data_IF_711977941033
#
_entry.id   IF_711977941033
#
_cell.length_a   1.000
_cell.length_b   1.000
_cell.length_c   1.000
_cell.angle_alpha   90.00
_cell.angle_beta   90.00
_cell.angle_gamma   90.00
#
_symmetry.space_group_name_H-M   'P 1'
#
loop_
_entity.id
_entity.type
_entity.pdbx_description
1 polymer ?
#
# COMPACT_ATOMS: atom_id res chain seq x y z
N UNK A 1 -0.70 -5.66 -33.62
CA UNK A 1 -2.23 -5.46 -34.33
C UNK A 1 -2.41 -5.53 -35.95
N UNK A 2 -3.10 -5.43 -36.67
CA UNK A 2 -3.43 -5.49 -38.15
C UNK A 2 -2.91 -4.15 -38.35
N UNK A 3 -2.13 -3.74 -39.28
CA UNK A 3 -1.95 -2.58 -39.84
C UNK A 3 -3.24 -1.93 -40.76
N UNK A 4 -3.92 -2.25 -41.36
CA UNK A 4 -5.20 -2.14 -42.57
C UNK A 4 -6.44 -1.95 -42.08
N UNK A 5 -6.99 -2.65 -41.02
CA UNK A 5 -8.22 -2.77 -40.01
C UNK A 5 -8.85 -2.74 -38.92
N UNK A 6 -9.74 -1.99 -38.59
CA UNK A 6 -10.25 -1.60 -37.70
C UNK A 6 -11.03 -3.14 -36.45
N UNK A 7 -10.56 -3.12 -35.54
CA UNK A 7 -11.25 -4.29 -34.63
C UNK A 7 -12.56 -3.89 -34.06
N UNK A 8 -13.32 -5.15 -34.44
CA UNK A 8 -14.76 -4.95 -33.61
C UNK A 8 -14.49 -6.17 -32.88
N UNK A 9 -15.59 -6.18 -31.61
CA UNK A 9 -15.92 -6.92 -30.41
C UNK A 9 -16.64 -8.20 -31.48
N UNK A 10 -16.66 -9.40 -31.29
CA UNK A 10 -17.53 -10.06 -31.22
C UNK A 10 -17.54 -11.25 -30.36
N UNK A 11 -18.77 -12.30 -30.43
CA UNK A 11 -19.15 -13.30 -29.95
C UNK A 11 -19.08 -14.31 -30.13
N UNK A 12 -18.06 -15.92 -29.55
CA UNK A 12 -17.94 -16.66 -29.87
C UNK A 12 -17.46 -17.78 -28.91
N UNK A 13 -18.62 -18.66 -28.48
CA UNK A 13 -18.41 -19.73 -27.42
C UNK A 13 -17.24 -20.80 -27.88
N UNK A 14 -16.47 -20.59 -28.86
CA UNK A 14 -15.83 -21.59 -28.96
C UNK A 14 -14.05 -21.12 -29.31
N UNK A 15 -13.86 -19.94 -29.10
CA UNK A 15 -12.40 -19.38 -29.71
C UNK A 15 -11.60 -19.31 -28.35
N UNK A 16 -12.79 -19.29 -26.96
CA UNK A 16 -11.73 -19.24 -25.80
C UNK A 16 -12.74 -19.54 -24.69
N UNK A 17 -12.39 -20.01 -23.00
CA UNK A 17 -13.24 -19.77 -22.39
C UNK A 17 -13.93 -18.61 -21.71
N UNK A 18 -13.58 -17.43 -22.95
CA UNK A 18 -14.00 -16.22 -23.09
C UNK A 18 -14.95 -15.89 -24.24
N UNK A 19 -16.19 -15.25 -23.72
CA UNK A 19 -17.28 -15.62 -24.86
C UNK A 19 -17.58 -14.56 -26.24
N UNK A 20 -16.39 -13.35 -25.91
CA UNK A 20 -16.10 -12.36 -26.44
C UNK A 20 -14.58 -12.09 -26.77
N UNK A 21 -14.17 -11.78 -28.38
CA UNK A 21 -12.91 -11.48 -28.76
C UNK A 21 -13.15 -10.06 -29.81
N UNK A 22 -11.81 -10.07 -30.27
CA UNK A 22 -11.92 -8.22 -31.35
C UNK A 22 -11.72 -9.75 -32.65
N UNK A 23 -12.41 -9.35 -33.59
CA UNK A 23 -12.13 -9.29 -34.91
C UNK A 23 -11.64 -8.39 -35.88
N UNK A 24 -10.38 -8.91 -36.59
CA UNK A 24 -10.34 -7.24 -37.50
C UNK A 24 -11.84 -7.43 -38.51
N UNK A 25 -12.19 -6.07 -38.82
CA UNK A 25 -13.21 -5.78 -39.67
C UNK A 25 -12.65 -5.95 -41.39
N UNK A 26 -11.50 -6.07 -41.53
CA UNK A 26 -10.96 -6.42 -42.86
C UNK A 26 -11.94 -7.78 -43.68
N UNK A 27 -12.29 -7.98 -44.18
CA UNK A 27 -13.26 -9.10 -44.59
C UNK A 27 -11.85 -10.19 -45.36
N UNK A 28 -11.08 -9.82 -45.91
CA UNK A 28 -9.89 -10.50 -46.60
C UNK A 28 -8.86 -10.82 -44.98
N UNK A 29 -9.35 -10.18 -43.84
CA UNK A 29 -8.38 -10.26 -42.91
C UNK A 29 -9.12 -11.36 -42.11
N UNK A 30 -8.85 -12.54 -41.49
CA UNK A 30 -8.99 -13.72 -40.12
C UNK A 30 -8.47 -13.26 -38.78
N UNK A 31 -7.80 -12.05 -38.83
CA UNK A 31 -7.27 -12.11 -37.53
C UNK A 31 -7.96 -12.20 -36.16
N UNK A 32 -7.96 -12.94 -35.42
CA UNK A 32 -8.93 -12.87 -34.03
C UNK A 32 -7.73 -12.51 -33.15
N UNK A 33 -8.04 -11.11 -31.98
CA UNK A 33 -7.51 -11.02 -30.77
C UNK A 33 -8.27 -11.33 -29.29
N UNK A 34 -7.63 -11.99 -28.42
CA UNK A 34 -8.33 -11.74 -27.21
C UNK A 34 -8.66 -10.85 -26.86
N UNK A 35 -9.93 -10.47 -25.86
CA UNK A 35 -10.16 -9.14 -25.31
C UNK A 35 -9.21 -8.67 -24.10
N UNK A 36 -8.69 -9.65 -24.04
CA UNK A 36 -7.30 -9.62 -22.60
C UNK A 36 -6.20 -9.11 -23.20
N UNK A 37 -6.22 -9.33 -24.38
CA UNK A 37 -4.63 -9.13 -25.28
C UNK A 37 -3.97 -7.48 -24.60
N UNK A 38 -2.97 -7.39 -24.53
CA UNK A 38 -2.27 -6.60 -23.75
C UNK A 38 -3.04 -5.72 -22.48
N UNK A 39 -3.54 -6.59 -22.14
CA UNK A 39 -4.06 -6.12 -20.78
C UNK A 39 -3.81 -6.42 -19.37
N UNK A 40 -4.08 -6.52 -18.38
CA UNK A 40 -3.58 -6.97 -16.92
C UNK A 40 -4.28 -8.52 -16.85
N UNK A 41 -5.02 -8.62 -17.90
CA UNK A 41 -6.04 -9.67 -17.95
C UNK A 41 -5.21 -10.97 -18.82
N UNK A 42 -4.34 -10.37 -19.36
CA UNK A 42 -3.59 -11.40 -20.43
C UNK A 42 -3.02 -13.01 -20.02
N UNK A 43 -3.57 -14.02 -20.92
CA UNK A 43 -2.62 -15.45 -19.76
C UNK A 43 -3.28 -15.77 -18.26
N UNK A 44 -4.37 -15.12 -17.40
CA UNK A 44 -5.00 -15.78 -16.73
C UNK A 44 -6.26 -16.80 -17.31
N UNK A 45 -6.22 -17.72 -16.90
CA UNK A 45 -7.43 -19.12 -16.73
C UNK A 45 -8.51 -18.70 -16.37
N UNK A 46 -8.94 -17.82 -15.29
CA UNK A 46 -10.22 -17.41 -15.47
C UNK A 46 -11.21 -16.78 -15.95
N UNK A 47 -12.65 -16.36 -15.36
CA UNK A 47 -13.28 -16.24 -16.04
C UNK A 47 -13.27 -14.28 -15.81
N UNK A 48 -13.48 -13.73 -16.54
CA UNK A 48 -13.25 -12.23 -15.91
C UNK A 48 -14.63 -12.01 -15.18
N UNK A 49 -15.43 -12.51 -14.61
CA UNK A 49 -16.54 -12.32 -14.22
C UNK A 49 -15.97 -12.71 -12.44
N UNK A 50 -15.61 -14.21 -12.36
CA UNK A 50 -14.52 -14.18 -10.92
C UNK A 50 -13.24 -13.97 -10.90
N UNK A 51 -12.61 -13.17 -12.14
CA UNK A 51 -11.82 -12.08 -11.81
C UNK A 51 -12.06 -10.79 -10.99
N UNK A 52 -13.30 -10.12 -11.78
CA UNK A 52 -14.08 -9.41 -10.85
C UNK A 52 -14.24 -9.55 -8.84
N UNK A 53 -14.90 -10.55 -9.11
CA UNK A 53 -15.32 -10.57 -7.91
C UNK A 53 -14.64 -10.96 -6.90
N UNK A 54 -13.30 -11.71 -7.42
CA UNK A 54 -11.77 -12.16 -6.28
C UNK A 54 -11.48 -10.95 -6.16
N UNK A 55 -11.47 -9.77 -7.28
CA UNK A 55 -10.74 -8.60 -6.63
C UNK A 55 -11.43 -8.00 -5.72
N UNK A 56 -13.10 -7.54 -5.88
CA UNK A 56 -13.86 -7.26 -5.36
C UNK A 56 -13.86 -7.79 -3.69
N UNK A 57 -13.83 -8.96 -3.44
CA UNK A 57 -14.15 -9.60 -2.61
C UNK A 57 -12.47 -9.51 -1.63
N UNK A 58 -10.83 -9.40 -2.17
CA UNK A 58 -9.92 -9.20 -1.87
C UNK A 58 -9.94 -7.30 -1.29
N UNK A 59 -10.85 -6.51 -2.15
CA UNK A 59 -10.79 -4.97 -1.37
C UNK A 59 -11.32 -4.95 -0.20
N UNK A 60 -12.61 -5.64 -0.17
CA UNK A 60 -13.22 -5.94 1.41
C UNK A 60 -12.66 -6.88 2.63
N UNK A 61 -11.96 -7.13 2.16
CA UNK A 61 -11.07 -7.86 3.21
C UNK A 61 -11.76 -9.25 3.61
N UNK A 62 -12.65 -9.65 2.25
CA UNK A 62 -13.49 -10.97 2.96
C UNK A 62 -12.56 -12.29 2.87
N UNK A 63 -13.07 -13.30 3.98
CA UNK A 63 -12.05 -14.76 4.09
C UNK A 63 -11.91 -15.76 3.14
N UNK A 64 -10.23 -15.60 3.08
CA UNK A 64 -9.96 -16.61 1.74
C UNK A 64 -10.92 -17.78 1.37
N UNK A 65 -11.32 -18.53 2.27
CA UNK A 65 -12.18 -19.65 2.64
C UNK A 65 -13.79 -19.72 2.08
N UNK A 66 -13.86 -18.49 2.57
CA UNK A 66 -15.62 -17.74 1.66
C UNK A 66 -15.37 -18.01 0.36
N UNK A 67 -14.20 -16.86 -0.14
CA UNK A 67 -14.05 -17.03 -1.76
C UNK A 67 -13.77 -17.99 -2.45
N UNK A 68 -13.13 -18.76 -1.70
CA UNK A 68 -13.16 -19.95 -2.27
C UNK A 68 -14.02 -20.86 -2.75
N UNK A 69 -14.56 -21.12 -1.87
CA UNK A 69 -16.50 -21.40 -1.74
C UNK A 69 -17.62 -20.94 -2.62
N UNK A 70 -17.28 -19.52 -2.40
CA UNK A 70 -18.09 -19.18 -3.07
C UNK A 70 -18.01 -18.85 -4.68
N UNK A 71 -16.37 -18.73 -5.05
CA UNK A 71 -16.57 -18.70 -6.77
C UNK A 71 -15.92 -19.84 -7.04
N UNK A 72 -15.85 -21.13 -6.06
CA UNK A 72 -15.29 -22.59 -7.10
C UNK A 72 -13.77 -22.13 -7.24
N UNK A 73 -13.27 -21.76 -6.29
CA UNK A 73 -11.75 -20.95 -7.30
C UNK A 73 -10.70 -22.12 -6.44
N UNK A 74 -9.63 -22.28 -6.53
CA UNK A 74 -8.87 -23.35 -5.55
C UNK A 74 -7.88 -22.12 -4.82
N UNK A 75 -7.12 -22.62 -3.49
CA UNK A 75 -6.56 -21.66 -2.72
C UNK A 75 -5.49 -21.12 -3.25
N UNK A 76 -4.75 -21.70 -4.35
CA UNK A 76 -3.37 -21.58 -5.32
C UNK A 76 -3.77 -19.99 -6.16
N UNK A 77 -4.89 -20.24 -6.78
CA UNK A 77 -5.05 -19.26 -7.57
C UNK A 77 -5.30 -17.86 -6.87
N UNK A 78 -6.30 -18.27 -5.78
CA UNK A 78 -6.88 -16.60 -4.97
C UNK A 78 -5.28 -16.20 -4.45
N UNK A 79 -4.52 -16.95 -4.07
CA UNK A 79 -3.10 -16.61 -3.18
C UNK A 79 -2.03 -15.63 -4.56
N UNK A 80 -2.70 -16.28 -5.85
CA UNK A 80 -1.49 -15.99 -7.23
C UNK A 80 -1.94 -14.49 -7.36
N UNK A 81 -3.47 -14.28 -7.85
CA UNK A 81 -4.82 -13.22 -7.53
C UNK A 81 -4.16 -12.18 -6.60
N UNK A 82 -4.11 -12.46 -5.57
CA UNK A 82 -3.71 -11.44 -4.26
C UNK A 82 -2.44 -10.74 -4.70
N UNK A 83 -1.67 -11.84 -5.37
CA UNK A 83 -0.15 -11.20 -4.72
C UNK A 83 -0.03 -10.50 -6.25
N UNK A 84 -0.78 -10.68 -7.61
CA UNK A 84 -1.03 -9.78 -8.55
C UNK A 84 -1.73 -8.23 -8.13
N UNK A 85 -2.69 -7.92 -7.08
CA UNK A 85 -3.22 -7.01 -6.69
C UNK A 85 -2.36 -6.04 -5.90
N UNK A 86 -1.36 -7.11 -4.92
CA UNK A 86 -0.32 -6.45 -4.55
C UNK A 86 0.55 -5.45 -5.14
N UNK A 87 0.85 -6.29 -6.12
CA UNK A 87 2.05 -5.72 -7.20
C UNK A 87 1.55 -4.64 -7.92
N UNK A 88 0.25 -4.17 -8.03
CA UNK A 88 -0.82 -3.04 -8.70
C UNK A 88 -0.53 -2.10 -7.62
N UNK A 89 -0.85 -2.29 -6.55
CA UNK A 89 -0.42 -1.41 -5.10
C UNK A 89 0.82 -0.81 -5.26
N UNK A 90 1.72 -1.58 -5.51
CA UNK A 90 3.68 -1.44 -5.13
C UNK A 90 3.91 -0.18 -6.63
N UNK A 91 3.12 -0.39 -7.91
CA UNK A 91 2.92 -0.10 -9.19
C UNK A 91 2.62 1.74 -8.70
N UNK A 92 1.50 1.40 -8.00
CA UNK A 92 0.65 2.77 -8.13
C UNK A 92 1.48 3.77 -6.69
N UNK A 93 2.30 3.05 -5.95
CA UNK A 93 2.64 3.92 -5.04
C UNK A 93 4.08 4.64 -5.63
N UNK A 94 4.57 3.88 -6.57
CA UNK A 94 6.16 4.34 -7.15
C UNK A 94 5.61 5.40 -8.04
N UNK A 95 4.56 5.03 -9.04
CA UNK A 95 3.99 6.37 -9.70
C UNK A 95 3.71 7.77 -8.79
N UNK A 96 2.80 7.82 -7.72
CA UNK A 96 2.62 8.75 -6.95
C UNK A 96 3.61 8.90 -5.64
N UNK A 97 4.30 8.82 -5.92
CA UNK A 97 5.82 8.17 -5.06
C UNK A 97 6.64 10.04 -4.62
N UNK A 98 6.30 10.95 -3.54
CA UNK A 98 6.72 11.96 -3.51
C UNK A 98 7.57 11.98 -1.95
N UNK A 99 8.76 12.65 -1.69
CA UNK A 99 9.00 12.85 -0.43
C UNK A 99 8.03 13.34 0.53
N UNK A 100 7.80 12.91 1.78
CA UNK A 100 7.52 13.73 2.83
C UNK A 100 8.08 14.26 3.75
N UNK A 101 7.58 15.61 4.46
CA UNK A 101 7.67 16.87 5.29
C UNK A 101 8.13 18.00 3.78
N UNK A 102 9.22 18.53 4.50
CA UNK A 102 9.68 20.38 3.87
C UNK A 102 9.10 21.50 5.05
N UNK A 103 9.18 22.85 4.81
CA UNK A 103 9.36 23.64 5.82
C UNK A 103 8.39 23.77 6.53
N UNK A 104 8.01 23.93 8.12
CA UNK A 104 7.15 23.83 9.29
C UNK A 104 6.42 22.14 9.23
N UNK A 105 6.69 21.25 8.43
CA UNK A 105 6.34 20.14 8.81
C UNK A 105 6.78 19.48 9.67
N UNK A 106 6.44 18.64 10.82
CA UNK A 106 6.51 17.76 11.08
C UNK A 106 6.92 16.18 10.68
N UNK A 107 7.53 15.23 11.02
CA UNK A 107 7.66 13.98 10.45
C UNK A 107 7.91 13.11 12.06
N UNK A 108 7.65 11.81 12.38
CA UNK A 108 8.01 10.85 13.35
C UNK A 108 8.95 10.01 12.67
N UNK A 109 10.27 9.57 13.05
CA UNK A 109 10.64 8.53 12.35
C UNK A 109 10.93 7.63 13.54
N UNK A 110 10.64 6.17 13.40
CA UNK A 110 11.15 5.34 13.72
C UNK A 110 11.52 3.66 13.05
N UNK A 111 12.10 3.28 13.96
CA UNK A 111 12.28 1.64 13.39
C UNK A 111 11.51 0.51 14.10
N UNK A 112 10.90 -0.52 13.49
CA UNK A 112 10.36 -1.49 13.50
C UNK A 112 10.92 -3.04 13.51
N UNK A 113 11.14 -4.09 14.13
CA UNK A 113 11.14 -5.16 13.82
C UNK A 113 10.07 -5.99 13.68
N UNK A 114 9.85 -6.44 12.15
CA UNK A 114 8.63 -7.41 12.12
C UNK A 114 8.91 -8.62 12.00
N UNK A 115 8.08 -9.91 12.35
CA UNK A 115 8.68 -11.19 12.57
C UNK A 115 9.43 -11.34 13.78
N UNK A 116 9.02 -11.08 14.69
CA UNK A 116 9.25 -11.17 15.56
C UNK A 116 8.88 -12.47 16.95
N UNK A 117 9.62 -13.25 17.69
CA UNK A 117 8.91 -14.08 18.36
C UNK A 117 8.25 -13.03 19.35
N UNK A 118 7.00 -13.56 20.29
CA UNK A 118 6.48 -12.46 21.42
C UNK A 118 6.71 -13.27 22.39
N UNK A 119 7.53 -12.79 23.24
CA UNK A 119 8.00 -13.76 24.84
C UNK A 119 8.81 -14.16 24.57
N UNK A 120 9.80 -14.40 23.23
CA UNK A 120 10.58 -15.76 22.93
C UNK A 120 10.23 -16.57 22.92
N UNK A 121 9.00 -17.54 22.96
CA UNK A 121 8.55 -18.01 22.60
C UNK A 121 8.28 -18.80 21.24
N UNK A 122 7.93 -19.64 20.60
CA UNK A 122 7.90 -20.54 19.62
C UNK A 122 8.82 -20.52 18.74
N UNK A 123 8.59 -20.81 17.01
CA UNK A 123 9.41 -20.67 15.81
C UNK A 123 10.17 -19.54 15.66
N UNK A 124 11.34 -19.73 15.46
CA UNK A 124 12.85 -18.50 15.68
C UNK A 124 12.59 -18.04 13.51
N UNK A 125 12.15 -16.57 13.76
CA UNK A 125 11.76 -16.13 12.47
C UNK A 125 13.22 -14.72 12.59
N UNK A 126 13.55 -14.96 11.04
CA UNK A 126 14.84 -13.67 11.10
C UNK A 126 14.47 -12.39 11.21
N UNK A 127 12.69 -12.40 11.00
CA UNK A 127 12.03 -10.95 10.92
C UNK A 127 12.74 -9.91 9.92
N UNK A 128 11.94 -9.00 10.03
CA UNK A 128 12.39 -7.86 8.81
C UNK A 128 12.42 -6.50 9.66
N UNK A 129 13.50 -5.28 9.47
CA UNK A 129 13.60 -3.90 10.02
C UNK A 129 12.90 -3.62 9.18
N UNK A 130 12.29 -2.49 9.32
CA UNK A 130 11.24 -1.30 8.84
C UNK A 130 11.81 -0.25 9.10
N UNK A 131 11.80 0.60 8.74
CA UNK A 131 12.30 2.05 8.97
C UNK A 131 10.92 3.08 8.59
N UNK A 132 10.24 3.91 9.08
CA UNK A 132 8.92 4.16 9.10
C UNK A 132 9.40 5.75 9.34
N UNK A 133 8.71 6.59 8.47
CA UNK A 133 8.75 8.51 8.95
C UNK A 133 6.70 8.45 8.44
N UNK A 134 6.23 9.36 9.12
CA UNK A 134 4.89 10.14 9.04
C UNK A 134 5.11 11.70 9.63
N UNK A 135 4.40 11.99 8.44
CA UNK A 135 4.18 13.66 8.79
C UNK A 135 2.70 13.45 10.27
N UNK A 136 2.95 14.34 10.86
CA UNK A 136 2.05 14.24 12.54
C UNK A 136 0.54 14.95 11.65
N UNK A 137 0.77 16.00 10.69
CA UNK A 137 -0.69 16.05 10.45
C UNK A 137 -1.77 15.51 9.00
N UNK A 138 -0.53 15.77 8.14
CA UNK A 138 -1.22 15.18 6.54
C UNK A 138 -1.35 13.13 6.88
N UNK A 139 -0.83 12.63 7.74
CA UNK A 139 -0.56 10.98 8.13
C UNK A 139 0.24 10.71 6.68
N UNK A 140 0.94 11.55 5.67
CA UNK A 140 1.01 11.11 4.80
C UNK A 140 2.64 10.20 5.44
N UNK A 141 3.20 9.01 4.27
CA UNK A 141 3.85 8.08 5.66
C UNK A 141 4.85 7.66 4.40
N UNK A 142 6.53 7.17 4.84
CA UNK A 142 6.65 5.94 4.30
C UNK A 142 7.48 5.67 4.98
N UNK A 143 7.23 3.68 4.25
CA UNK A 143 7.57 2.67 4.85
C UNK A 143 8.85 2.02 4.29
N UNK A 144 10.30 1.73 4.80
CA UNK A 144 11.09 1.07 3.70
C UNK A 144 11.84 -0.07 4.62
N UNK A 145 11.82 -1.43 3.96
CA UNK A 145 12.88 -2.68 4.69
C UNK A 145 13.94 -2.30 4.54
N UNK A 146 14.64 -2.97 5.35
CA UNK A 146 16.27 -2.76 5.92
C UNK A 146 17.14 -3.55 6.00
N UNK A 147 18.08 -3.99 5.93
CA UNK A 147 18.37 -5.08 6.03
C UNK A 147 19.11 -5.27 7.68
N UNK A 148 20.01 -4.00 7.55
CA UNK A 148 20.49 -3.35 8.59
C UNK A 148 20.04 -2.10 8.96
N UNK A 149 20.24 -1.65 10.24
CA UNK A 149 19.93 0.15 11.07
C UNK A 149 21.52 0.18 11.31
N UNK A 150 22.00 0.33 10.23
CA UNK A 150 23.17 1.37 10.30
C UNK A 150 23.05 3.01 10.33
N UNK A 151 24.02 3.89 10.90
CA UNK A 151 23.91 5.29 10.39
C UNK A 151 23.44 5.83 8.87
N UNK A 152 24.21 4.94 8.33
CA UNK A 152 24.37 4.83 6.74
C UNK A 152 23.21 4.88 6.20
N UNK A 153 22.39 3.90 6.44
CA UNK A 153 21.36 3.03 5.53
C UNK A 153 20.36 4.14 5.95
N UNK A 154 20.09 4.47 7.48
CA UNK A 154 18.95 5.19 7.67
C UNK A 154 18.88 6.67 7.54
N UNK A 155 19.88 7.03 7.49
CA UNK A 155 20.18 8.71 6.73
C UNK A 155 20.32 8.66 5.49
N UNK A 156 20.89 7.84 5.00
CA UNK A 156 20.38 7.93 3.50
C UNK A 156 19.20 7.28 3.04
N UNK A 157 18.11 6.69 3.87
CA UNK A 157 16.73 6.33 3.26
C UNK A 157 15.94 8.22 4.15
N UNK A 158 16.52 8.51 5.26
CA UNK A 158 15.83 10.13 5.69
C UNK A 158 15.90 10.83 4.19
N UNK A 159 17.08 11.14 3.90
CA UNK A 159 17.58 12.02 2.43
C UNK A 159 16.67 11.62 1.67
N UNK A 160 16.62 10.36 1.25
CA UNK A 160 15.85 10.13 -0.33
C UNK A 160 14.04 10.25 -0.21
N UNK A 161 13.72 10.41 0.71
CA UNK A 161 12.30 10.47 1.55
C UNK A 161 11.82 11.48 1.81
N UNK A 162 12.66 12.48 2.84
CA UNK A 162 11.91 13.50 3.26
C UNK A 162 13.00 14.82 2.87
N UNK A 163 11.98 15.66 2.75
CA UNK A 163 12.12 16.75 2.38
C UNK A 163 13.38 17.48 3.30
N UNK A 164 14.45 18.35 2.65
CA UNK A 164 15.10 19.38 3.95
C UNK A 164 14.51 20.73 4.46
N UNK A 165 15.01 20.95 5.25
CA UNK A 165 13.90 22.16 6.35
C UNK A 165 12.84 21.64 7.06
N UNK A 166 12.68 19.88 6.93
CA UNK A 166 11.42 19.14 8.23
C UNK A 166 11.97 19.17 9.46
N UNK A 167 11.04 19.44 10.37
CA UNK A 167 11.36 19.04 11.54
C UNK A 167 11.09 17.72 12.03
N UNK A 168 12.29 16.61 12.75
CA UNK A 168 12.21 15.21 12.26
C UNK A 168 12.04 15.23 14.36
N UNK A 169 11.09 14.20 14.43
CA UNK A 169 10.91 13.80 15.79
C UNK A 169 11.53 11.72 15.80
N UNK A 170 12.21 11.90 16.76
CA UNK A 170 12.86 10.75 16.67
C UNK A 170 12.87 10.13 18.45
N UNK A 171 13.45 8.71 18.35
CA UNK A 171 13.86 8.17 19.77
C UNK A 171 15.21 8.84 19.66
N UNK A 172 15.98 8.72 21.04
CA UNK A 172 17.49 9.61 21.14
C UNK A 172 18.20 8.20 21.32
N UNK A 173 18.09 7.78 19.56
CA UNK A 173 19.04 6.90 18.85
C UNK A 173 20.27 7.84 18.54
N UNK A 174 21.45 7.22 18.85
CA UNK A 174 22.95 8.03 18.57
C UNK A 174 22.74 8.34 17.59
N UNK A 175 22.81 7.26 16.53
CA UNK A 175 22.68 8.08 14.64
C UNK A 175 21.90 8.88 13.94
N UNK A 176 20.66 9.73 15.11
CA UNK A 176 20.23 10.56 14.33
C UNK A 176 20.84 12.08 15.08
N UNK A 177 22.16 12.28 15.59
CA UNK A 177 22.49 12.97 16.31
C UNK A 177 22.93 14.39 14.91
N UNK A 178 23.42 13.23 13.90
CA UNK A 178 23.86 14.26 12.51
C UNK A 178 22.71 14.78 11.78
N UNK A 179 21.35 14.61 12.11
CA UNK A 179 20.25 15.26 11.25
C UNK A 179 20.64 16.69 11.02
N UNK A 180 21.07 17.36 12.15
CA UNK A 180 20.81 18.74 12.24
C UNK A 180 22.05 19.22 10.88
N UNK A 181 23.56 18.78 10.62
CA UNK A 181 24.49 19.22 10.03
C UNK A 181 23.36 18.58 8.29
N UNK A 182 22.56 17.83 8.35
CA UNK A 182 21.72 17.08 7.08
C UNK A 182 20.78 18.20 6.52
N UNK A 183 20.45 19.07 7.27
CA UNK A 183 19.48 20.26 6.87
C UNK A 183 17.90 19.84 7.25
N UNK A 184 18.25 19.20 8.99
CA UNK A 184 16.99 18.92 9.30
C UNK A 184 17.01 19.55 10.67
N UNK A 185 15.71 20.05 11.14
CA UNK A 185 15.10 20.40 12.63
C UNK A 185 15.29 19.22 13.41
N UNK A 186 16.15 18.73 14.27
CA UNK A 186 15.80 17.12 15.08
C UNK A 186 15.51 17.69 16.91
N UNK A 187 14.62 16.99 16.54
CA UNK A 187 13.89 16.93 18.26
C UNK A 187 13.89 15.14 18.89
N UNK A 188 14.05 14.97 19.88
CA UNK A 188 14.26 14.04 20.48
C UNK A 188 13.20 13.50 21.44
N UNK A 189 12.90 12.21 21.72
CA UNK A 189 12.24 11.99 22.51
C UNK A 189 12.38 10.78 23.51
N UNK A 190 12.70 11.44 24.61
CA UNK A 190 13.46 10.10 25.51
C UNK A 190 12.45 8.99 26.45
N UNK A 191 12.18 8.03 25.75
CA UNK A 191 11.16 7.24 26.30
C UNK A 191 11.28 6.52 27.52
N UNK A 192 12.91 6.45 28.26
CA UNK A 192 12.86 6.56 29.24
C UNK A 192 12.32 6.92 30.45
N UNK A 193 12.05 8.34 30.34
CA UNK A 193 11.82 9.10 30.77
C UNK A 193 10.44 9.83 31.22
N UNK A 194 10.25 10.23 29.65
CA UNK A 194 8.85 10.62 29.54
C UNK A 194 8.34 10.18 28.43
N UNK A 195 6.72 9.53 28.41
CA UNK A 195 5.71 9.54 27.29
C UNK A 195 5.74 10.65 26.17
N UNK A 196 5.76 11.52 26.67
CA UNK A 196 5.21 12.54 25.90
C UNK A 196 6.71 13.77 27.03
N UNK A 197 7.73 14.51 25.91
CA UNK A 197 8.85 15.63 26.21
C UNK A 197 7.88 16.83 26.68
N UNK A 198 8.01 17.40 28.34
CA UNK A 198 7.19 17.88 28.77
C UNK A 198 7.41 19.56 27.92
N UNK A 199 9.03 20.10 27.79
CA UNK A 199 8.81 21.39 27.17
C UNK A 199 8.98 21.13 25.76
N UNK A 200 9.01 20.45 24.92
CA UNK A 200 9.17 20.86 23.33
C UNK A 200 7.58 19.87 22.87
N UNK A 201 6.94 19.32 23.70
CA UNK A 201 5.64 18.53 23.41
C UNK A 201 5.78 17.37 22.52
N UNK A 202 6.70 17.24 21.96
CA UNK A 202 7.59 15.87 21.41
C UNK A 202 6.88 14.33 21.65
N UNK A 203 6.32 13.45 20.95
CA UNK A 203 6.29 11.90 20.85
C UNK A 203 6.12 11.36 20.12
N UNK A 204 6.16 9.90 19.68
CA UNK A 204 5.90 9.24 18.48
C UNK A 204 4.99 8.24 18.56
N UNK A 205 3.93 9.01 18.88
CA UNK A 205 2.48 8.05 19.11
C UNK A 205 2.00 7.26 18.38
N UNK A 206 1.93 8.54 17.08
CA UNK A 206 1.81 8.15 15.98
C UNK A 206 2.10 7.21 14.87
N UNK A 207 3.52 7.51 14.69
CA UNK A 207 4.15 5.72 14.57
C UNK A 207 4.20 4.71 15.55
N UNK A 208 4.32 4.73 16.43
CA UNK A 208 3.79 3.45 16.94
C UNK A 208 2.56 2.52 17.44
N UNK A 209 1.29 3.79 16.86
CA UNK A 209 -0.30 3.25 16.63
C UNK A 209 -0.02 2.32 15.19
N UNK A 210 0.69 3.43 14.15
CA UNK A 210 0.72 2.52 13.02
C UNK A 210 1.37 1.42 12.70
N UNK A 211 2.81 1.08 13.31
CA UNK A 211 3.11 -0.05 13.64
C UNK A 211 2.38 -1.15 14.00
N UNK A 212 1.46 -0.61 15.24
CA UNK A 212 0.65 -1.62 15.69
C UNK A 212 -0.42 -2.22 14.34
N UNK A 213 -1.09 -1.16 13.89
CA UNK A 213 -1.99 -1.10 12.60
C UNK A 213 -1.50 -1.96 11.68
N UNK A 214 -0.45 -1.89 11.06
CA UNK A 214 0.19 -2.43 10.10
C UNK A 214 0.66 -3.72 10.42
N UNK A 215 1.27 -4.30 11.68
CA UNK A 215 1.40 -5.20 12.31
C UNK A 215 -0.04 -6.45 12.28
N UNK A 216 -1.06 -5.83 12.26
CA UNK A 216 -2.36 -6.52 12.80
C UNK A 216 -2.72 -6.57 11.20
N UNK A 217 -2.58 -5.80 10.09
CA UNK A 217 -2.87 -6.32 8.62
C UNK A 217 -2.25 -7.32 7.86
N UNK A 218 -0.55 -7.75 8.13
CA UNK A 218 -0.26 -8.72 7.91
C UNK A 218 -1.16 -10.13 7.43
N UNK A 219 -0.41 -10.95 6.88
CA UNK A 219 -1.30 -12.50 6.52
C UNK A 219 -1.31 -13.10 8.24
N UNK A 220 -2.30 -13.76 8.48
CA UNK A 220 -2.00 -14.61 9.86
C UNK A 220 -1.65 -15.97 10.00
N UNK A 221 -1.37 -16.31 8.72
CA UNK A 221 -0.68 -17.81 8.40
C UNK A 221 0.66 -17.07 8.01
N UNK A 222 1.85 -16.91 8.42
CA UNK A 222 3.26 -17.01 8.14
C UNK A 222 3.82 -15.52 6.84
N UNK A 223 4.19 -15.05 6.95
CA UNK A 223 4.90 -14.01 6.36
C UNK A 223 5.97 -14.05 6.01
N UNK A 224 6.16 -13.70 4.69
CA UNK A 224 7.27 -13.80 3.53
C UNK A 224 8.67 -12.77 3.12
N UNK A 225 9.81 -13.26 4.25
CA UNK A 225 10.47 -11.83 3.86
C UNK A 225 10.96 -10.59 2.98
N UNK A 226 10.70 -11.63 1.81
CA UNK A 226 10.53 -10.70 0.59
C UNK A 226 9.40 -10.26 0.41
N UNK A 227 8.74 -10.46 0.68
CA UNK A 227 6.90 -9.69 0.26
C UNK A 227 6.61 -8.37 1.43
N UNK A 228 7.65 -8.03 2.35
CA UNK A 228 7.20 -6.88 2.95
C UNK A 228 6.78 -6.00 2.38
N UNK A 229 7.59 -5.47 1.23
CA UNK A 229 7.23 -4.34 0.75
C UNK A 229 5.68 -4.74 -0.38
N UNK A 230 5.38 -5.69 -0.42
CA UNK A 230 4.11 -6.22 -1.01
C UNK A 230 3.20 -5.62 0.36
N UNK A 231 2.82 -6.38 1.40
CA UNK A 231 2.18 -5.97 2.37
C UNK A 231 2.17 -4.57 2.92
N UNK A 232 3.48 -3.51 3.02
CA UNK A 232 3.56 -2.30 3.18
C UNK A 232 2.04 -1.53 2.03
N UNK A 233 3.11 -2.06 1.13
CA UNK A 233 1.76 -1.32 -0.31
C UNK A 233 0.41 -1.50 -0.28
N UNK A 234 0.38 -2.42 0.27
CA UNK A 234 -1.70 -3.22 0.49
C UNK A 234 -1.97 -1.84 1.76
N UNK A 235 -1.43 -2.38 2.53
CA UNK A 235 -1.32 -1.43 3.57
C UNK A 235 -2.10 0.10 3.50
N UNK A 236 -1.11 0.88 2.90
CA UNK A 236 -1.16 2.38 2.51
C UNK A 236 -2.11 2.40 1.45
N UNK A 237 -2.43 1.51 0.54
CA UNK A 237 -3.35 1.93 -0.55
C UNK A 237 -4.42 1.66 0.16
N UNK A 238 -5.05 0.81 1.38
CA UNK A 238 -6.34 0.25 1.56
C UNK A 238 -6.50 1.57 3.00
N UNK A 239 -5.82 2.21 3.79
CA UNK A 239 -5.49 3.43 4.27
C UNK A 239 -5.73 4.85 3.96
N UNK A 240 -5.29 5.18 2.66
CA UNK A 240 -5.37 6.17 1.84
C UNK A 240 -7.09 6.24 0.86
N UNK A 241 -7.00 5.32 0.13
CA UNK A 241 -8.40 5.70 -0.03
C UNK A 241 -9.74 5.18 1.00
N UNK A 242 -9.72 4.89 2.05
CA UNK A 242 -10.52 4.88 3.11
C UNK A 242 -10.60 6.13 3.09
N UNK A 243 -9.63 7.02 3.28
CA UNK A 243 -9.62 8.32 4.36
C UNK A 243 -10.63 9.25 3.17
N UNK A 244 -9.75 8.98 1.91
CA UNK A 244 -10.66 9.68 0.53
C UNK A 244 -11.81 9.72 0.75
N UNK A 245 -12.64 8.01 0.88
CA UNK A 245 -13.64 7.98 0.99
C UNK A 245 -14.91 7.84 1.89
N UNK A 246 -14.00 8.62 3.03
CA UNK A 246 -14.63 8.69 4.18
C UNK A 246 -14.79 10.84 4.24
N UNK A 247 -13.72 11.13 3.41
CA UNK A 247 -13.73 12.59 3.24
C UNK A 247 -14.60 13.53 2.34
N UNK A 248 -15.26 12.58 1.15
CA UNK A 248 -16.33 12.55 0.69
C UNK A 248 -17.81 12.37 1.18
N UNK A 249 -17.99 11.36 2.26
CA UNK A 249 -19.09 11.24 2.79
C UNK A 249 -19.60 13.05 4.08
N UNK A 250 -18.14 13.30 4.42
CA UNK A 250 -18.45 14.59 5.27
C UNK A 250 -19.22 15.73 4.39
N UNK A 251 -18.65 16.15 3.13
CA UNK A 251 -19.17 16.91 1.78
C UNK A 251 -20.74 16.85 1.65
N UNK A 252 -21.06 15.61 1.84
CA UNK A 252 -22.24 15.30 0.90
C UNK A 252 -23.61 15.48 2.36
N UNK A 253 -23.00 16.27 3.10
CA UNK A 253 -23.60 16.61 4.61
C UNK A 253 -24.02 17.89 4.72
N UNK A 254 -23.20 18.64 4.45
CA UNK A 254 -23.35 20.36 4.34
C UNK A 254 -24.29 20.83 2.81
N UNK A 255 -24.48 20.03 1.81
CA UNK A 255 -24.95 20.61 0.70
C UNK A 255 -26.75 20.70 0.71
N UNK A 256 -27.42 19.78 2.01
CA UNK A 256 -28.48 19.06 2.14
C UNK A 256 -29.04 20.10 3.06
N UNK A 257 -28.67 21.30 3.98
CA UNK A 257 -28.87 22.10 4.93
C UNK A 257 -29.01 23.62 4.42
N UNK A 258 -29.33 24.14 2.90
CA UNK A 258 -29.35 24.86 2.33
C UNK A 258 -30.16 25.21 1.32
N UNK A 259 -31.16 24.18 1.27
CA UNK A 259 -32.47 24.04 0.70
C UNK A 259 -33.80 24.62 1.39
N UNK A 260 -34.01 25.00 2.82
CA UNK A 260 -34.54 25.18 3.60
C UNK A 260 -34.76 26.63 4.45
N UNK A 261 -34.50 27.96 3.75
CA UNK A 261 -35.02 29.15 3.71
C UNK A 261 -35.09 29.99 2.89
N UNK A 262 -35.77 29.91 1.74
CA UNK A 262 -36.36 31.23 1.03
C UNK A 262 -37.26 31.34 0.56
N UNK A 263 -38.34 31.56 1.48
CA UNK A 263 -39.90 32.21 1.04
C UNK A 263 -39.81 32.74 -0.34
#
# INVERSE_FOLDING_TARGET
MCSHGHFGLRKDSSFSNHIFYWKCSNKKCSKKVSIRNGSCFQGHNLSLEKILFITYFWIYKIDQEFVKHELSICNQTIVDWYSYCREVCIKILKIDSEKIGGDSVIVEIDESKFGKRKYHKGRQVEGQWVFGGIERDSKKSVFATVENRTKETLLKLIKDNIKPGTTIISDCWKAYDCLGSEGFEHLKVNHSVNFVDPETGAHTNTTESTWRALKKSLPKYGTVKSLYDTYFSQYYQRHIYTEIGNCNSGQRNQIKNTRHTRL
#
